data_IF_837894953626
#
_entry.id   IF_837894953626
#
_cell.length_a   1.000
_cell.length_b   1.000
_cell.length_c   1.000
_cell.angle_alpha   90.00
_cell.angle_beta   90.00
_cell.angle_gamma   90.00
#
_symmetry.space_group_name_H-M   'P 1'
#
loop_
_entity.id
_entity.type
_entity.pdbx_description
1 polymer ?
#
# COMPACT_ATOMS: atom_id res chain seq x y z
N UNK A 1 33.79 3.00 -4.93
CA UNK A 1 32.42 2.94 -5.31
C UNK A 1 31.34 4.39 -4.62
N UNK A 2 30.64 4.81 -6.29
CA UNK A 2 30.11 5.85 -5.63
C UNK A 2 28.48 5.24 -4.96
N UNK A 3 28.42 5.49 -3.36
CA UNK A 3 27.51 5.57 -2.54
C UNK A 3 26.37 6.64 -3.33
N UNK A 4 25.22 5.91 -4.41
CA UNK A 4 24.10 6.34 -4.64
C UNK A 4 23.08 6.49 -3.35
N UNK A 5 22.31 7.52 -3.24
CA UNK A 5 21.09 7.65 -2.24
C UNK A 5 20.01 7.66 -3.58
N UNK A 6 18.82 6.67 -3.58
CA UNK A 6 17.86 6.82 -4.74
C UNK A 6 16.83 8.15 -4.21
N UNK A 7 16.71 8.54 -2.60
CA UNK A 7 16.00 9.06 -2.50
C UNK A 7 16.07 10.14 -2.97
N UNK A 8 17.42 10.93 -2.91
CA UNK A 8 18.20 12.01 -3.43
C UNK A 8 18.07 12.22 -4.62
N UNK A 9 18.23 11.45 -5.40
CA UNK A 9 17.54 11.57 -6.89
C UNK A 9 16.59 12.08 -7.18
N UNK A 10 15.45 11.77 -6.42
CA UNK A 10 13.98 11.93 -6.64
C UNK A 10 13.90 14.06 -6.11
N UNK A 11 14.85 14.19 -5.40
CA UNK A 11 14.45 16.02 -4.83
C UNK A 11 15.28 16.51 -6.24
N UNK A 12 16.89 16.23 -6.37
CA UNK A 12 17.60 16.71 -7.57
C UNK A 12 17.26 16.59 -8.87
N UNK A 13 16.06 15.48 -9.16
CA UNK A 13 14.73 16.05 -10.58
C UNK A 13 14.16 17.03 -10.30
N UNK A 14 13.35 16.51 -8.93
CA UNK A 14 12.43 17.83 -8.71
C UNK A 14 13.19 19.43 -8.99
N UNK A 15 14.30 19.54 -8.28
CA UNK A 15 15.18 20.87 -8.12
C UNK A 15 15.47 20.96 -9.70
N UNK A 16 15.80 20.28 -10.49
CA UNK A 16 16.04 20.34 -11.92
C UNK A 16 14.77 20.83 -12.46
N UNK A 17 13.99 20.46 -12.39
CA UNK A 17 12.62 20.52 -13.19
C UNK A 17 12.12 21.66 -13.30
N UNK A 18 12.69 22.30 -11.59
CA UNK A 18 12.01 23.54 -11.23
C UNK A 18 12.82 24.93 -11.88
N UNK A 19 13.98 24.43 -11.86
CA UNK A 19 15.31 25.52 -12.34
C UNK A 19 15.20 25.63 -13.68
N UNK A 20 15.09 24.29 -14.35
CA UNK A 20 15.42 24.34 -15.88
C UNK A 20 13.95 24.72 -17.01
N UNK A 21 14.04 26.07 -17.39
CA UNK A 21 13.20 26.25 -17.82
C UNK A 21 13.14 25.83 -20.06
N UNK A 22 14.67 25.82 -19.70
CA UNK A 22 15.13 24.85 -21.12
C UNK A 22 13.78 24.46 -22.16
N UNK A 23 13.95 24.67 -23.53
CA UNK A 23 12.90 23.97 -24.21
C UNK A 23 13.29 22.63 -24.27
N UNK A 24 12.49 21.69 -24.17
CA UNK A 24 12.76 20.08 -24.20
C UNK A 24 13.32 19.69 -25.68
N UNK A 25 14.11 19.11 -25.68
CA UNK A 25 15.01 18.67 -26.47
C UNK A 25 14.60 17.53 -27.18
N UNK A 26 13.99 17.59 -28.96
CA UNK A 26 13.03 16.31 -29.12
C UNK A 26 13.58 14.71 -29.65
N UNK A 27 15.32 15.02 -29.71
CA UNK A 27 16.38 14.22 -29.73
C UNK A 27 16.19 13.42 -28.49
N UNK A 28 16.39 13.47 -27.76
CA UNK A 28 16.22 13.74 -26.26
C UNK A 28 14.73 12.72 -25.38
N UNK A 29 13.72 13.28 -26.14
CA UNK A 29 12.62 13.58 -25.19
C UNK A 29 11.73 12.02 -26.21
N UNK A 30 12.75 11.14 -27.17
CA UNK A 30 11.45 10.79 -28.35
C UNK A 30 10.29 11.24 -28.79
N UNK A 31 10.41 12.64 -29.18
CA UNK A 31 9.77 13.28 -29.87
C UNK A 31 9.23 14.56 -29.37
N UNK A 32 8.73 14.48 -27.99
CA UNK A 32 8.19 15.18 -27.19
C UNK A 32 8.22 16.70 -27.08
N UNK A 33 7.74 17.82 -27.39
CA UNK A 33 8.00 19.04 -27.07
C UNK A 33 7.61 19.94 -25.78
N UNK A 34 6.64 19.35 -25.33
CA UNK A 34 6.49 19.35 -23.93
C UNK A 34 8.08 19.63 -22.71
N UNK A 35 8.15 20.73 -22.65
CA UNK A 35 8.74 21.21 -21.03
C UNK A 35 8.91 20.27 -20.33
N UNK A 36 9.78 20.00 -19.45
CA UNK A 36 9.45 18.95 -18.05
C UNK A 36 8.99 20.33 -17.26
N UNK A 37 9.04 21.25 -16.88
CA UNK A 37 8.45 22.28 -16.21
C UNK A 37 6.90 22.31 -16.31
N UNK A 38 6.39 22.15 -17.45
CA UNK A 38 5.12 21.97 -18.24
C UNK A 38 4.43 20.97 -17.52
N UNK A 39 5.22 20.06 -18.00
CA UNK A 39 4.87 18.30 -17.98
C UNK A 39 4.35 18.36 -16.31
N UNK A 40 5.35 18.66 -15.16
CA UNK A 40 5.46 19.04 -13.82
C UNK A 40 4.44 19.55 -13.33
N UNK A 41 4.07 20.50 -14.02
CA UNK A 41 2.37 21.35 -13.55
C UNK A 41 1.49 20.09 -14.12
N UNK A 42 1.25 20.12 -15.49
CA UNK A 42 -0.17 19.19 -15.67
C UNK A 42 -0.45 18.09 -14.99
N UNK A 43 1.11 17.16 -14.68
CA UNK A 43 1.30 15.99 -14.11
C UNK A 43 0.38 16.25 -12.53
N UNK A 44 0.94 17.54 -12.03
CA UNK A 44 0.77 17.86 -10.34
C UNK A 44 -0.84 18.12 -10.10
N UNK A 45 -1.49 19.05 -11.36
CA UNK A 45 -2.91 19.31 -11.37
C UNK A 45 -3.65 18.26 -11.55
N UNK A 46 -3.30 17.22 -12.46
CA UNK A 46 -4.20 15.86 -12.61
C UNK A 46 -4.22 15.30 -11.28
N UNK A 47 -2.90 15.02 -10.79
CA UNK A 47 -2.88 14.01 -9.70
C UNK A 47 -3.47 14.53 -8.06
N UNK A 48 -3.45 16.20 -8.19
CA UNK A 48 -4.41 16.82 -7.09
C UNK A 48 -5.77 16.95 -7.63
N UNK A 49 -6.67 17.00 -8.74
CA UNK A 49 -7.51 16.44 -9.50
C UNK A 49 -8.31 14.99 -9.35
N UNK A 50 -7.54 14.17 -9.69
CA UNK A 50 -7.32 13.08 -9.16
C UNK A 50 -7.32 12.29 -8.12
N UNK A 51 -6.72 13.04 -7.13
CA UNK A 51 -7.16 12.67 -5.54
C UNK A 51 -8.42 12.62 -4.64
N UNK A 52 -9.17 13.57 -5.06
CA UNK A 52 -10.94 13.69 -4.58
C UNK A 52 -11.49 12.27 -5.17
N UNK A 53 -11.07 11.79 -6.28
CA UNK A 53 -12.29 10.53 -6.91
C UNK A 53 -11.81 9.28 -5.72
N UNK A 54 -10.63 8.51 -5.58
CA UNK A 54 -10.63 7.37 -4.77
C UNK A 54 -10.89 8.13 -3.37
N UNK A 55 -10.38 9.40 -2.76
CA UNK A 55 -10.42 9.91 -1.46
C UNK A 55 -11.72 10.26 -1.09
N UNK A 56 -12.47 10.33 -1.88
CA UNK A 56 -14.09 11.11 -1.26
C UNK A 56 -15.12 10.73 -2.80
N UNK A 57 -15.34 10.73 -3.86
CA UNK A 57 -16.39 10.59 -4.77
C UNK A 57 -16.58 9.14 -4.82
N UNK A 58 -15.85 8.09 -4.94
CA UNK A 58 -15.84 6.88 -4.94
C UNK A 58 -14.49 5.97 -4.29
N UNK A 59 -14.79 5.53 -3.02
CA UNK A 59 -13.56 4.84 -2.20
C UNK A 59 -13.37 3.46 -2.62
N UNK A 60 -13.98 2.65 -3.58
CA UNK A 60 -13.97 1.96 -3.87
C UNK A 60 -12.93 1.54 -4.65
N UNK A 61 -12.42 2.69 -5.37
CA UNK A 61 -11.10 3.03 -6.30
C UNK A 61 -9.27 2.53 -5.51
N UNK A 62 -9.98 3.06 -3.97
CA UNK A 62 -8.95 2.81 -3.53
C UNK A 62 -8.68 1.43 -2.89
N UNK A 63 -9.66 0.77 -3.23
CA UNK A 63 -9.36 -0.86 -2.72
C UNK A 63 -10.47 -1.54 -4.08
N UNK A 64 -9.79 -1.52 -4.92
CA UNK A 64 -11.00 -2.13 -6.05
C UNK A 64 -10.80 -3.50 -6.00
N UNK A 65 -11.90 -4.24 -4.92
CA UNK A 65 -12.11 -5.93 -4.68
C UNK A 65 -13.44 -6.27 -5.78
N UNK A 66 -13.03 -6.34 -6.93
CA UNK A 66 -14.46 -6.64 -7.82
C UNK A 66 -15.21 -8.40 -7.31
N UNK A 67 -14.15 -8.80 -7.02
CA UNK A 67 -14.16 -10.73 -6.47
C UNK A 67 -15.36 -10.54 -4.73
N UNK A 68 -14.76 -9.65 -4.31
CA UNK A 68 -15.58 -8.97 -3.07
C UNK A 68 -16.90 -8.06 -3.29
N UNK A 69 -17.21 -7.51 -4.24
CA UNK A 69 -18.30 -6.84 -4.90
C UNK A 69 -19.17 -7.85 -5.56
N UNK A 70 -18.50 -8.80 -5.67
CA UNK A 70 -19.50 -10.03 -6.84
C UNK A 70 -20.14 -11.26 -5.47
N UNK A 71 -19.29 -11.51 -4.61
CA UNK A 71 -19.77 -12.30 -3.67
C UNK A 71 -19.13 -11.90 -1.96
N UNK A 72 -20.26 -10.79 -1.63
CA UNK A 72 -19.81 -9.67 -0.50
C UNK A 72 -20.28 -10.69 0.69
N UNK A 73 -20.94 -11.96 1.07
CA UNK A 73 -21.41 -12.49 1.93
C UNK A 73 -20.36 -13.76 2.16
N UNK A 74 -19.27 -14.09 1.34
CA UNK A 74 -18.63 -14.88 0.95
C UNK A 74 -17.31 -15.12 2.00
N UNK A 75 -17.16 -16.04 2.72
CA UNK A 75 -16.18 -15.63 3.95
C UNK A 75 -14.73 -15.87 3.25
N UNK A 76 -14.45 -17.35 2.35
CA UNK A 76 -13.44 -17.69 1.49
C UNK A 76 -13.25 -16.97 0.67
N UNK A 77 -14.29 -16.11 -0.40
CA UNK A 77 -13.70 -14.80 -0.96
C UNK A 77 -13.18 -13.76 -0.47
N UNK A 78 -13.58 -13.24 0.62
CA UNK A 78 -13.39 -11.85 1.20
C UNK A 78 -11.72 -12.50 1.87
N UNK A 79 -11.63 -13.76 2.63
CA UNK A 79 -10.59 -14.25 2.94
C UNK A 79 -9.47 -13.95 1.96
N UNK A 80 -9.66 -14.33 0.90
CA UNK A 80 -8.69 -14.59 -0.18
C UNK A 80 -8.44 -13.29 -0.69
N UNK A 81 -9.68 -12.56 -1.24
CA UNK A 81 -9.23 -11.23 -2.25
C UNK A 81 -9.91 -10.21 -1.41
N UNK A 82 -10.31 -10.02 -0.35
CA UNK A 82 -10.40 -8.90 0.71
C UNK A 82 -9.33 -8.22 1.12
N UNK A 83 -9.28 -6.43 0.50
CA UNK A 83 -7.71 -5.71 0.68
C UNK A 83 -7.66 -5.64 2.12
N UNK A 84 -8.76 -5.78 3.24
CA UNK A 84 -8.35 -5.01 3.93
C UNK A 84 -8.11 -5.89 5.30
N UNK A 85 -9.03 -7.21 5.49
CA UNK A 85 -9.18 -8.31 6.38
C UNK A 85 -8.60 -9.58 6.15
N UNK A 86 -8.27 -9.67 4.50
CA UNK A 86 -8.03 -10.66 4.10
C UNK A 86 -6.78 -10.61 3.46
N UNK A 87 -6.03 -11.81 2.17
CA UNK A 87 -4.74 -11.46 2.14
C UNK A 87 -4.72 -10.83 0.27
N UNK A 88 -5.72 -10.55 0.07
CA UNK A 88 -5.74 -9.12 -1.22
C UNK A 88 -4.64 -9.64 -2.48
N UNK A 89 -4.95 -11.02 -2.62
CA UNK A 89 -4.32 -12.08 -3.89
C UNK A 89 -4.26 -11.23 -5.30
N UNK A 90 -5.22 -10.21 -5.37
CA UNK A 90 -5.17 -9.39 -6.49
C UNK A 90 -5.70 -7.80 -5.95
N UNK A 91 -3.97 -7.34 -6.15
CA UNK A 91 -3.92 -6.01 -5.34
C UNK A 91 -4.30 -4.97 -6.69
N UNK A 92 -5.49 -4.62 -6.58
CA UNK A 92 -5.72 -3.39 -7.60
C UNK A 92 -6.14 -2.08 -6.80
N UNK A 93 -5.32 -1.10 -6.81
CA UNK A 93 -5.94 0.29 -6.43
C UNK A 93 -5.43 1.23 -7.43
N UNK A 94 -6.50 2.55 -7.51
CA UNK A 94 -6.44 3.38 -7.96
C UNK A 94 -5.92 5.08 -7.09
N UNK A 95 -5.36 4.35 -5.96
CA UNK A 95 -5.28 5.27 -4.80
C UNK A 95 -3.49 5.10 -4.84
N UNK A 96 -3.08 6.09 -5.36
CA UNK A 96 -1.71 6.41 -4.90
C UNK A 96 -0.65 6.32 -3.55
N UNK A 97 -2.11 6.61 -2.54
CA UNK A 97 -1.44 6.87 -1.13
C UNK A 97 -2.06 5.24 -0.57
N UNK A 98 -2.70 4.58 -1.28
CA UNK A 98 -2.66 3.14 -0.60
C UNK A 98 -1.68 2.55 -1.02
N UNK A 99 -0.73 2.97 -2.35
CA UNK A 99 0.16 2.00 -3.36
C UNK A 99 2.13 2.46 -1.77
N UNK A 100 1.53 3.88 -1.36
CA UNK A 100 2.87 4.10 -0.76
C UNK A 100 2.63 4.30 0.38
N UNK A 101 1.50 3.94 0.94
CA UNK A 101 1.38 4.00 2.66
C UNK A 101 2.37 3.52 3.91
N UNK A 102 2.71 2.18 2.94
CA UNK A 102 3.34 1.21 3.85
C UNK A 102 4.94 1.12 2.89
N UNK A 103 5.35 1.10 1.55
CA UNK A 103 6.47 0.83 1.26
C UNK A 103 6.77 2.18 1.14
N UNK A 104 6.31 3.41 0.87
CA UNK A 104 6.58 4.43 0.75
C UNK A 104 6.67 4.40 -1.37
N UNK A 105 7.47 5.52 -1.70
CA UNK A 105 7.46 5.49 -3.20
C UNK A 105 8.62 4.34 -3.63
N UNK A 106 7.79 3.44 -4.83
CA UNK A 106 7.98 2.15 -5.03
C UNK A 106 9.38 2.49 -6.36
N UNK A 107 8.61 3.75 -6.88
CA UNK A 107 9.57 4.12 -8.12
C UNK A 107 11.09 4.71 -8.02
N UNK A 108 11.43 4.35 -6.51
CA UNK A 108 12.58 4.85 -6.20
C UNK A 108 13.40 3.30 -6.17
N UNK A 109 13.12 2.73 -5.43
CA UNK A 109 14.05 1.20 -5.13
C UNK A 109 14.05 0.59 -6.63
N UNK A 110 15.17 -0.13 -6.84
CA UNK A 110 15.40 -0.61 -8.60
C UNK A 110 14.63 -2.29 -8.66
N UNK A 111 14.22 -2.44 -9.36
CA UNK A 111 13.40 -3.77 -9.70
C UNK A 111 13.56 -4.76 -9.50
N UNK A 112 14.98 -5.00 -9.28
CA UNK A 112 15.62 -6.81 -8.24
C UNK A 112 14.91 -6.54 -6.87
N UNK A 113 15.53 -5.60 -5.97
CA UNK A 113 14.91 -5.35 -4.92
C UNK A 113 13.56 -5.50 -4.60
N UNK A 114 12.16 -4.86 -5.97
CA UNK A 114 11.16 -5.29 -5.76
C UNK A 114 11.18 -6.67 -5.66
N UNK A 115 11.25 -6.97 -6.83
CA UNK A 115 11.29 -8.13 -7.54
C UNK A 115 11.59 -9.30 -5.98
N UNK A 116 12.51 -9.02 -5.33
CA UNK A 116 13.27 -9.84 -4.07
C UNK A 116 12.10 -9.72 -3.05
N UNK A 117 11.26 -8.20 -2.43
CA UNK A 117 10.51 -8.54 -1.45
C UNK A 117 9.11 -9.07 -2.01
N UNK A 118 8.71 -8.63 -3.45
CA UNK A 118 7.86 -9.19 -3.72
C UNK A 118 7.64 -10.88 -3.87
N UNK A 119 9.12 -11.77 -3.85
CA UNK A 119 8.79 -13.00 -3.72
C UNK A 119 8.70 -13.41 -1.95
N UNK A 120 9.31 -12.45 -1.25
CA UNK A 120 9.38 -12.85 0.03
C UNK A 120 7.80 -12.57 0.48
N UNK A 121 7.08 -11.42 0.11
CA UNK A 121 5.65 -11.73 0.12
C UNK A 121 4.76 -12.97 -0.21
N UNK A 122 5.17 -13.21 -1.59
CA UNK A 122 4.49 -14.34 -2.08
C UNK A 122 4.39 -15.52 -0.95
N UNK A 123 6.32 -15.66 -1.25
CA UNK A 123 6.13 -17.20 -0.31
C UNK A 123 5.68 -17.42 1.12
N UNK A 124 6.52 -16.26 2.02
CA UNK A 124 5.48 -15.82 3.49
C UNK A 124 4.26 -16.01 3.46
N UNK A 125 3.78 -14.50 3.05
CA UNK A 125 2.64 -13.77 3.14
C UNK A 125 1.44 -14.72 2.65
N UNK A 126 1.74 -14.93 1.41
CA UNK A 126 0.70 -16.00 0.20
C UNK A 126 0.64 -17.38 0.73
N UNK A 127 1.68 -17.84 0.82
CA UNK A 127 2.05 -19.47 0.27
C UNK A 127 1.96 -20.17 2.17
N UNK A 128 2.90 -19.42 2.87
CA UNK A 128 3.20 -20.37 4.43
C UNK A 128 1.81 -20.01 5.37
N UNK A 129 1.76 -18.50 5.02
CA UNK A 129 0.16 -18.23 5.42
C UNK A 129 -0.81 -18.71 5.45
N UNK A 130 -1.05 -18.51 4.53
CA UNK A 130 -2.19 -19.31 3.68
C UNK A 130 -2.18 -20.75 4.09
N UNK A 131 -1.23 -21.35 4.03
CA UNK A 131 -1.31 -22.85 4.51
C UNK A 131 -1.39 -22.60 6.13
N UNK A 132 -1.52 -22.16 6.52
CA UNK A 132 -1.77 -22.19 8.33
C UNK A 132 -3.11 -21.92 8.70
N UNK A 133 -3.92 -20.90 7.66
CA UNK A 133 -5.12 -20.24 7.82
C UNK A 133 -5.95 -21.31 7.66
N UNK A 134 -5.52 -21.80 6.48
CA UNK A 134 -6.77 -23.08 5.79
C UNK A 134 -6.49 -24.13 6.28
N UNK A 135 -5.08 -24.62 7.63
CA UNK A 135 -5.50 -25.41 8.23
C UNK A 135 -5.71 -25.74 9.35
N UNK A 136 -6.69 -24.98 10.42
CA UNK A 136 -6.84 -24.01 11.19
C UNK A 136 -5.86 -24.71 12.26
N UNK A 137 -4.58 -24.18 12.06
CA UNK A 137 -3.19 -24.08 13.08
C UNK A 137 -3.82 -22.61 13.59
N UNK A 138 -3.62 -23.35 15.15
CA UNK A 138 -3.67 -22.06 15.95
C UNK A 138 -5.16 -21.50 15.99
N UNK A 139 -6.30 -21.83 15.96
CA UNK A 139 -7.65 -21.37 16.18
C UNK A 139 -7.52 -20.35 14.87
N UNK A 140 -6.85 -20.31 13.97
CA UNK A 140 -6.61 -19.39 12.40
C UNK A 140 -8.27 -18.83 12.21
N UNK A 141 -8.93 -19.83 11.83
CA UNK A 141 -10.40 -19.50 11.44
C UNK A 141 -10.55 -18.46 12.16
N UNK A 142 -10.63 -18.54 13.36
CA UNK A 142 -11.73 -17.29 14.48
C UNK A 142 -11.27 -15.86 13.86
N UNK A 143 -10.06 -15.30 13.66
CA UNK A 143 -9.63 -14.55 13.57
C UNK A 143 -9.46 -14.13 11.66
N UNK A 144 -9.53 -12.81 11.60
CA UNK A 144 -9.23 -12.07 10.17
C UNK A 144 -7.92 -12.54 9.56
N UNK A 145 -7.33 -12.87 8.48
CA UNK A 145 -6.13 -13.06 7.89
C UNK A 145 -5.31 -12.33 8.42
N UNK A 146 -5.82 -10.92 8.42
CA UNK A 146 -4.99 -10.16 8.82
C UNK A 146 -5.66 -8.71 9.43
N UNK A 147 -5.24 -8.41 10.82
CA UNK A 147 -5.53 -7.02 11.39
C UNK A 147 -4.15 -6.31 12.35
N UNK A 148 -4.86 -5.16 12.49
CA UNK A 148 -4.04 -4.32 13.62
C UNK A 148 -4.42 -4.18 14.52
N UNK A 149 -5.44 -4.79 14.51
CA UNK A 149 -6.45 -4.78 16.04
C UNK A 149 -6.32 -6.07 17.20
N UNK A 150 -5.79 -6.07 18.47
CA UNK A 150 -5.80 -6.91 19.43
C UNK A 150 -6.96 -7.36 20.00
N UNK A 151 -7.29 -9.26 19.46
CA UNK A 151 -8.25 -9.46 20.52
C UNK A 151 -8.47 -10.59 21.34
N UNK A 152 -9.45 -10.44 22.25
CA UNK A 152 -9.47 -11.57 23.47
C UNK A 152 -9.64 -13.30 22.87
N UNK A 153 -9.83 -13.32 23.91
CA UNK A 153 -10.18 -14.78 23.68
C UNK A 153 -11.35 -15.36 23.33
N UNK A 154 -12.26 -14.60 23.29
CA UNK A 154 -13.52 -14.80 22.65
C UNK A 154 -13.37 -13.88 21.00
N UNK A 155 -12.62 -13.44 20.35
CA UNK A 155 -12.29 -13.12 19.44
C UNK A 155 -13.17 -11.73 18.83
N UNK A 156 -13.30 -10.48 20.72
CA UNK A 156 -13.56 -9.20 20.55
C UNK A 156 -12.39 -8.37 20.47
N UNK A 157 -12.37 -7.12 20.22
CA UNK A 157 -11.55 -6.00 20.34
C UNK A 157 -11.49 -6.17 21.77
N UNK A 158 -9.70 -6.40 22.12
CA UNK A 158 -9.22 -6.45 23.63
C UNK A 158 -9.38 -4.91 24.20
N UNK A 159 -10.12 -5.19 25.21
CA UNK A 159 -9.90 -3.80 26.23
C UNK A 159 -8.50 -4.03 27.11
N UNK A 160 -7.87 -2.69 26.76
CA UNK A 160 -6.46 -2.13 27.20
C UNK A 160 -7.07 -1.69 28.79
N UNK A 161 -8.26 -1.24 28.97
CA UNK A 161 -8.55 -1.26 30.42
C UNK A 161 -7.85 -1.85 31.18
N UNK A 162 -8.26 -3.29 31.10
CA UNK A 162 -7.86 -3.99 31.82
C UNK A 162 -6.68 -4.75 32.06
N UNK A 163 -5.49 -4.16 31.88
CA UNK A 163 -4.56 -4.17 31.99
C UNK A 163 -3.38 -2.74 32.62
N UNK A 164 -4.19 -1.58 32.78
CA UNK A 164 -3.71 -0.47 33.39
C UNK A 164 -4.24 -0.37 34.45
N UNK A 165 -3.78 0.49 35.04
CA UNK A 165 -4.36 1.11 36.49
C UNK A 165 -4.45 2.44 36.03
N UNK A 166 -5.28 3.30 37.34
CA UNK A 166 -6.19 4.26 37.11
C UNK A 166 -4.68 5.61 36.35
N UNK A 167 -3.51 5.14 36.55
CA UNK A 167 -2.51 6.05 36.16
C UNK A 167 -2.14 6.07 35.07
N UNK A 168 -2.55 4.99 33.92
CA UNK A 168 -2.02 4.91 32.88
C UNK A 168 -0.69 3.43 32.88
N UNK A 169 -0.28 3.57 34.14
CA UNK A 169 0.57 1.82 34.20
C UNK A 169 0.46 0.56 34.05
N UNK A 170 0.94 -0.39 33.69
CA UNK A 170 0.75 -1.46 33.65
C UNK A 170 0.61 -2.23 34.97
N UNK A 171 -1.08 -2.86 34.81
CA UNK A 171 -0.98 -3.19 36.14
C UNK A 171 -0.51 -4.53 36.77
N UNK A 172 0.28 -5.12 37.29
CA UNK A 172 1.12 -5.76 37.28
C UNK A 172 0.92 -7.23 39.04
N UNK A 173 -0.20 -6.60 39.07
CA UNK A 173 -1.15 -7.42 40.30
C UNK A 173 -2.66 -7.94 39.82
#
# INVERSE_FOLDING_TARGET
>A
AAMIWPADLVNCALFYTLHDHSRSDPSKTNGWTIGRYKLFLIVGCAAFTWYWFPGWIFRGLSYFAIACWIAPNSVIVNKLFGNNHGYGLIPITFDWTVATGFIGSPLIPPFYAIANVLGGIIFFFVIVSMGIHFSGTWYSDYVPVQSSTSYDNTGAPYNVSRILDANFNFNET
#
